data_IF_169023487403
#
_entry.id   IF_169023487403
#
_cell.length_a   1.000
_cell.length_b   1.000
_cell.length_c   1.000
_cell.angle_alpha   90.00
_cell.angle_beta   90.00
_cell.angle_gamma   90.00
#
_symmetry.space_group_name_H-M   'P 1'
#
loop_
_entity.id
_entity.type
_entity.pdbx_description
1 polymer ?
#
# COMPACT_ATOMS: atom_id res chain seq x y z
N UNK A 1 -6.40 -14.43 19.63
CA UNK A 1 -5.10 -14.44 18.80
C UNK A 1 -4.77 -13.15 18.06
N UNK A 2 -3.96 -12.24 17.99
CA UNK A 2 -4.21 -10.91 17.42
C UNK A 2 -4.33 -10.98 15.99
N UNK A 3 -4.96 -10.65 14.94
CA UNK A 3 -5.33 -10.80 13.53
C UNK A 3 -3.94 -9.97 12.79
N UNK A 4 -3.11 -9.29 13.30
CA UNK A 4 -2.00 -8.77 13.30
C UNK A 4 -1.43 -9.45 11.43
N UNK A 5 -1.27 -10.82 11.49
CA UNK A 5 -0.60 -11.20 10.42
C UNK A 5 -1.28 -11.63 9.18
N UNK A 6 -3.02 -11.42 9.10
CA UNK A 6 -3.51 -11.79 7.85
C UNK A 6 -3.27 -11.42 6.35
N UNK A 7 -2.84 -10.09 6.30
CA UNK A 7 -2.02 -10.11 5.49
C UNK A 7 -0.87 -10.43 4.91
N UNK A 8 0.11 -10.76 6.13
CA UNK A 8 1.31 -12.04 5.60
C UNK A 8 0.54 -13.48 4.87
N UNK A 9 -0.32 -13.70 5.74
CA UNK A 9 -1.23 -14.74 5.22
C UNK A 9 -1.79 -14.88 3.78
N UNK A 10 -2.12 -13.75 3.43
CA UNK A 10 -2.92 -13.26 2.31
C UNK A 10 -1.07 -13.50 1.11
N UNK A 11 -0.22 -12.99 0.95
CA UNK A 11 0.79 -12.51 0.64
C UNK A 11 1.67 -13.90 0.80
N UNK A 12 1.45 -15.15 1.04
CA UNK A 12 2.50 -16.11 1.40
C UNK A 12 1.86 -16.93 0.33
N UNK A 13 0.16 -17.15 0.45
CA UNK A 13 -1.05 -17.90 -0.33
C UNK A 13 -0.66 -17.71 -2.08
N UNK A 14 -1.06 -18.48 -2.58
CA UNK A 14 -1.01 -18.67 -4.36
C UNK A 14 -2.16 -17.48 -4.20
N UNK A 15 -1.98 -16.89 -4.96
CA UNK A 15 -3.10 -15.46 -5.26
C UNK A 15 -4.73 -16.44 -6.16
N UNK A 16 -4.05 -17.12 -6.51
CA UNK A 16 -5.60 -17.95 -6.95
C UNK A 16 -6.60 -18.60 -6.36
N UNK A 17 -5.75 -18.56 -4.75
CA UNK A 17 -6.42 -19.41 -3.82
C UNK A 17 -7.32 -18.50 -2.92
N UNK A 18 -6.73 -17.16 -3.21
CA UNK A 18 -7.85 -16.34 -2.56
C UNK A 18 -9.33 -15.82 -3.32
N UNK A 19 -10.25 -15.47 -2.60
CA UNK A 19 -11.75 -15.37 -2.74
C UNK A 19 -11.34 -13.90 -3.39
N UNK A 20 -12.30 -14.03 -4.47
CA UNK A 20 -12.60 -12.76 -5.51
C UNK A 20 -13.14 -11.58 -4.46
N UNK A 21 -13.62 -11.75 -3.27
CA UNK A 21 -13.97 -10.71 -2.60
C UNK A 21 -12.66 -10.03 -1.98
N UNK A 22 -11.68 -10.68 -1.72
CA UNK A 22 -10.41 -10.36 -1.13
C UNK A 22 -9.37 -9.93 -2.11
N UNK A 23 -9.04 -10.55 -3.47
CA UNK A 23 -8.90 -10.26 -4.07
C UNK A 23 -8.86 -9.85 -5.49
N UNK A 24 -8.23 -8.40 -5.69
CA UNK A 24 -8.67 -7.63 -6.55
C UNK A 24 -7.87 -7.69 -8.33
N UNK A 25 -6.51 -7.79 -7.80
CA UNK A 25 -5.09 -8.20 -8.57
C UNK A 25 -4.24 -9.03 -8.67
N UNK A 26 -3.34 -9.04 -9.40
CA UNK A 26 -2.00 -9.81 -8.94
C UNK A 26 -1.24 -9.36 -10.11
N UNK A 27 0.03 -9.38 -9.90
CA UNK A 27 1.27 -8.53 -10.27
C UNK A 27 2.23 -10.24 -10.28
N UNK A 28 3.23 -10.44 -10.52
CA UNK A 28 4.46 -11.30 -10.93
C UNK A 28 5.13 -11.42 -8.74
N UNK A 29 5.33 -9.84 -8.52
CA UNK A 29 6.20 -9.39 -7.16
C UNK A 29 4.65 -8.99 -5.92
N UNK A 30 3.34 -8.70 -6.65
CA UNK A 30 2.71 -8.22 -5.35
C UNK A 30 0.92 -8.89 -5.62
N UNK A 31 0.39 -8.64 -5.10
CA UNK A 31 -1.19 -8.87 -5.39
C UNK A 31 -1.82 -7.95 -4.21
N UNK A 32 -2.83 -7.38 -5.11
CA UNK A 32 -3.40 -6.20 -4.74
C UNK A 32 -5.15 -6.41 -4.35
N UNK A 33 -5.58 -6.55 -2.90
CA UNK A 33 -6.49 -6.81 -2.41
C UNK A 33 -7.42 -5.72 -2.02
N UNK A 34 -9.12 -5.63 -1.75
CA UNK A 34 -10.04 -4.80 -1.38
C UNK A 34 -9.28 -4.76 0.50
N UNK A 35 -9.85 -3.63 0.66
CA UNK A 35 -9.22 -3.15 2.17
C UNK A 35 -11.09 -4.06 2.97
N UNK A 36 -10.94 -4.57 4.28
CA UNK A 36 -11.43 -5.51 4.65
C UNK A 36 -12.93 -4.21 5.39
N UNK A 37 -11.50 -3.13 5.51
CA UNK A 37 -12.75 -2.17 6.52
C UNK A 37 -12.84 -0.74 6.02
N UNK A 38 -12.93 -0.69 4.90
CA UNK A 38 -12.65 0.70 4.06
C UNK A 38 -12.83 1.91 4.25
N UNK A 39 -11.67 2.66 4.16
CA UNK A 39 -11.97 4.13 4.82
C UNK A 39 -12.37 5.26 3.88
N UNK A 40 -12.29 4.83 2.30
CA UNK A 40 -13.17 5.66 2.05
C UNK A 40 -13.97 4.82 0.62
N UNK A 41 -14.84 5.47 -0.10
CA UNK A 41 -15.43 4.42 -1.18
C UNK A 41 -14.36 3.55 -2.08
N UNK A 42 -13.53 4.37 -2.41
CA UNK A 42 -12.47 2.97 -2.86
C UNK A 42 -10.68 3.17 -1.97
N UNK A 43 -10.61 1.86 -1.53
CA UNK A 43 -9.66 1.65 -0.61
C UNK A 43 -9.25 0.04 -1.07
N UNK A 44 -7.62 0.52 -1.12
CA UNK A 44 -7.16 -1.14 -1.61
C UNK A 44 -5.88 -1.14 -0.75
N UNK A 45 -5.37 -1.80 -0.96
CA UNK A 45 -3.93 -2.88 -0.41
C UNK A 45 -2.97 -3.14 -1.62
N UNK A 46 -1.86 -2.72 -1.43
CA UNK A 46 -1.09 -3.43 -2.57
C UNK A 46 0.20 -4.05 -1.77
N UNK A 47 0.23 -5.56 -1.57
CA UNK A 47 1.22 -6.52 -0.90
C UNK A 47 1.93 -7.02 -1.72
N UNK A 48 3.35 -6.60 -1.06
CA UNK A 48 4.13 -7.48 -1.91
C UNK A 48 4.34 -9.00 -1.51
N UNK A 49 4.43 -9.64 -2.28
CA UNK A 49 4.03 -11.34 -2.12
C UNK A 49 5.49 -11.83 -1.41
N UNK A 50 6.02 -12.79 -0.49
CA UNK A 50 6.94 -13.31 0.02
C UNK A 50 7.24 -14.58 -1.14
N UNK A 51 8.39 -14.31 -1.54
CA UNK A 51 9.62 -14.93 -2.38
C UNK A 51 10.48 -14.83 -2.71
N UNK A 52 11.75 -15.61 -2.50
CA UNK A 52 12.80 -15.58 -2.19
C UNK A 52 13.62 -14.20 -3.13
N UNK A 53 14.69 -13.40 -2.82
CA UNK A 53 15.08 -13.10 -1.55
C UNK A 53 14.12 -12.61 -0.29
N UNK A 54 12.77 -12.49 -0.40
CA UNK A 54 12.37 -11.54 0.33
C UNK A 54 11.50 -12.46 1.24
N UNK A 55 11.76 -12.33 2.61
CA UNK A 55 10.88 -12.90 3.78
C UNK A 55 10.10 -12.29 4.40
N UNK A 56 9.74 -12.89 5.16
CA UNK A 56 8.10 -12.13 5.96
C UNK A 56 8.60 -11.23 6.76
N UNK A 57 9.77 -11.22 7.42
CA UNK A 57 10.28 -10.45 8.23
C UNK A 57 10.93 -8.80 7.27
N UNK A 58 11.96 -9.07 6.60
CA UNK A 58 12.06 -8.27 5.26
C UNK A 58 10.82 -7.59 5.08
N UNK A 59 9.76 -8.27 4.89
CA UNK A 59 8.27 -7.49 4.28
C UNK A 59 7.42 -7.62 5.25
N UNK A 60 8.14 -7.42 6.98
CA UNK A 60 7.36 -6.73 8.13
C UNK A 60 6.21 -5.46 8.01
N UNK A 61 7.24 -4.26 7.30
CA UNK A 61 6.70 -2.78 7.16
C UNK A 61 7.74 -2.21 6.72
N UNK A 62 7.46 -1.07 6.19
CA UNK A 62 8.21 0.08 5.45
C UNK A 62 9.68 -0.08 6.29
N UNK A 63 10.18 0.43 7.41
CA UNK A 63 11.61 0.64 8.51
C UNK A 63 11.90 -0.98 7.76
N UNK A 64 11.31 -1.95 8.06
CA UNK A 64 11.82 -3.25 8.23
C UNK A 64 11.95 -3.55 6.70
N UNK A 65 11.84 -2.95 5.67
CA UNK A 65 12.22 -3.12 4.56
C UNK A 65 13.74 -2.42 3.73
N UNK A 66 13.34 -0.79 4.90
CA UNK A 66 14.30 0.31 4.13
C UNK A 66 15.26 -0.12 5.33
N UNK A 67 15.61 -0.83 6.18
CA UNK A 67 16.93 -0.97 7.11
C UNK A 67 17.77 -2.37 6.02
N UNK A 68 16.66 -2.98 5.13
CA UNK A 68 17.44 -4.25 4.73
C UNK A 68 18.48 -3.45 3.28
N UNK A 69 18.52 -4.44 2.33
CA UNK A 69 19.24 -4.53 0.86
C UNK A 69 18.81 -3.08 0.12
N UNK A 70 18.94 -1.69 -0.32
CA UNK A 70 18.98 -0.79 -0.40
C UNK A 70 18.38 -0.64 -2.10
N UNK A 71 18.88 -1.59 -2.90
CA UNK A 71 18.99 -1.93 -4.34
C UNK A 71 17.32 -2.68 -4.25
N UNK A 72 17.17 -3.79 -3.12
CA UNK A 72 15.95 -4.58 -3.36
C UNK A 72 14.88 -3.85 -2.50
N UNK A 73 15.32 -3.12 -1.68
CA UNK A 73 14.32 -2.24 -0.80
C UNK A 73 13.34 -1.45 -2.23
N UNK A 74 14.43 -0.93 -3.14
CA UNK A 74 14.23 0.03 -3.89
C UNK A 74 12.87 -0.69 -4.92
N UNK A 75 13.84 -1.92 -5.51
CA UNK A 75 13.25 -2.87 -6.51
C UNK A 75 11.76 -2.99 -5.89
N UNK A 76 11.77 -3.63 -4.45
CA UNK A 76 9.92 -3.71 -3.85
C UNK A 76 9.40 -2.48 -3.96
N UNK A 77 9.54 -1.05 -4.19
CA UNK A 77 9.09 0.21 -3.37
C UNK A 77 8.66 0.36 -5.55
N UNK A 78 9.43 0.39 -6.44
CA UNK A 78 9.60 0.33 -7.54
C UNK A 78 7.95 -0.29 -8.36
N UNK A 79 8.55 -1.99 -7.78
CA UNK A 79 6.94 -2.73 -8.45
C UNK A 79 5.72 -2.59 -7.07
N UNK A 80 5.63 -2.26 -6.41
CA UNK A 80 4.70 -1.34 -5.62
C UNK A 80 4.32 -0.07 -6.37
N UNK A 81 4.70 0.42 -7.14
CA UNK A 81 4.33 1.83 -7.43
C UNK A 81 3.49 1.43 -9.21
N UNK A 82 4.56 0.66 -9.64
CA UNK A 82 4.02 0.01 -10.91
C UNK A 82 2.54 -0.40 -10.46
N UNK A 83 2.26 -1.29 -9.94
CA UNK A 83 0.59 -1.91 -9.27
C UNK A 83 -0.14 -0.75 -8.79
N UNK A 84 0.39 0.36 -8.45
CA UNK A 84 -0.13 1.17 -8.00
C UNK A 84 -0.76 2.37 -8.82
N UNK A 85 -0.08 2.68 -10.07
CA UNK A 85 -0.48 3.40 -11.16
C UNK A 85 -1.67 2.48 -11.91
N UNK A 86 -1.63 1.63 -12.04
CA UNK A 86 -3.17 0.61 -12.70
C UNK A 86 -3.87 0.58 -11.96
N UNK A 87 -3.81 0.54 -10.45
CA UNK A 87 -4.80 0.66 -9.66
C UNK A 87 -5.94 1.90 -10.07
N UNK A 88 -5.08 3.12 -9.80
CA UNK A 88 -5.55 4.22 -10.11
C UNK A 88 -6.12 4.77 -11.28
N UNK A 89 -5.44 4.07 -12.67
CA UNK A 89 -6.20 4.74 -13.41
C UNK A 89 -7.54 3.69 -13.45
N UNK A 90 -8.09 2.28 -12.65
CA UNK A 90 -8.72 1.46 -12.95
C UNK A 90 -10.45 2.06 -12.28
N UNK A 91 -9.58 2.69 -10.79
CA UNK A 91 -10.14 3.45 -9.55
C UNK A 91 -10.98 4.89 -10.88
N UNK A 92 -9.83 5.54 -11.25
CA UNK A 92 -10.66 6.78 -11.87
C UNK A 92 -11.70 6.58 -13.17
N UNK A 93 -11.19 5.80 -13.76
CA UNK A 93 -12.38 4.80 -14.78
C UNK A 93 -13.68 4.54 -13.91
N UNK A 94 -13.71 3.50 -13.07
CA UNK A 94 -15.03 3.58 -11.85
C UNK A 94 -15.20 4.29 -11.65
N UNK A 95 -14.96 5.89 -11.01
CA UNK A 95 -15.48 7.12 -10.24
C UNK A 95 -15.74 7.64 -11.54
N UNK A 96 -15.43 8.06 -12.84
CA UNK A 96 -15.83 8.57 -13.93
C UNK A 96 -17.71 8.11 -14.00
N UNK A 97 -17.46 6.94 -13.86
CA UNK A 97 -18.79 5.62 -14.87
C UNK A 97 -19.79 5.73 -13.65
N UNK A 98 -19.45 5.73 -12.46
CA UNK A 98 -20.37 5.73 -11.25
C UNK A 98 -20.89 6.58 -10.65
N UNK A 99 -19.96 8.11 -10.98
CA UNK A 99 -20.04 9.19 -10.40
C UNK A 99 -20.31 10.65 -10.80
N UNK A 100 -19.94 10.63 -12.45
CA UNK A 100 -19.46 11.25 -13.37
C UNK A 100 -18.34 12.65 -12.97
N UNK A 101 -17.52 12.13 -11.92
CA UNK A 101 -15.97 13.16 -11.38
C UNK A 101 -15.35 12.19 -10.89
N UNK A 102 -14.04 12.92 -10.59
CA UNK A 102 -12.75 11.42 -9.90
C UNK A 102 -12.56 12.75 -8.93
N UNK A 103 -12.52 11.69 -7.98
CA UNK A 103 -12.00 12.22 -6.49
C UNK A 103 -10.17 12.25 -6.72
N UNK A 104 -9.17 12.91 -5.98
CA UNK A 104 -8.05 12.52 -5.67
C UNK A 104 -7.61 10.86 -5.30
N UNK A 105 -6.70 10.51 -5.93
CA UNK A 105 -6.28 9.26 -5.02
C UNK A 105 -4.55 9.17 -4.59
N UNK A 106 -4.98 8.98 -3.02
CA UNK A 106 -3.52 9.18 -2.68
C UNK A 106 -3.02 7.45 -2.04
N UNK A 107 -1.92 7.52 -2.23
CA UNK A 107 -0.79 6.62 -2.58
C UNK A 107 0.53 6.61 -1.02
N UNK A 108 0.05 5.30 -0.34
CA UNK A 108 1.06 5.98 0.94
C UNK A 108 1.48 4.40 1.62
N UNK A 109 1.84 5.17 2.99
CA UNK A 109 2.20 3.49 3.77
C UNK A 109 1.66 4.63 5.17
N UNK A 110 1.67 3.79 6.30
CA UNK A 110 0.57 4.38 7.24
C UNK A 110 2.69 4.24 8.41
N UNK A 111 3.03 5.58 8.77
CA UNK A 111 4.24 5.14 9.71
C UNK A 111 4.08 4.89 10.72
N UNK A 112 2.88 4.65 11.42
CA UNK A 112 2.97 3.06 12.14
C UNK A 112 1.68 2.35 11.97
N UNK A 113 2.34 0.84 11.33
CA UNK A 113 0.97 0.30 10.62
C UNK A 113 -0.07 -0.59 11.66
N UNK A 114 -1.11 -0.65 11.23
CA UNK A 114 -1.81 -1.62 12.66
C UNK A 114 -1.98 -2.92 12.22
N UNK A 115 -1.15 -3.60 10.97
CA UNK A 115 -1.18 -4.57 10.93
C UNK A 115 0.46 -5.29 10.28
N UNK A 116 0.82 -5.96 10.62
CA UNK A 116 1.83 -6.83 10.40
C UNK A 116 1.59 -7.40 8.68
N UNK A 117 3.19 -7.12 8.07
CA UNK A 117 3.25 -6.98 6.51
C UNK A 117 3.19 -5.71 5.82
N UNK A 118 4.15 -5.28 5.12
CA UNK A 118 4.12 -3.93 4.03
C UNK A 118 2.88 -4.26 3.25
N UNK A 119 2.25 -2.82 3.23
CA UNK A 119 1.28 -2.56 2.34
C UNK A 119 0.81 -0.95 2.13
N UNK A 120 1.05 -0.29 0.72
CA UNK A 120 0.52 0.24 0.61
C UNK A 120 -1.06 0.85 0.08
N UNK A 121 -1.65 1.38 1.16
CA UNK A 121 -2.81 2.11 0.96
C UNK A 121 -3.20 2.92 -0.60
N UNK A 122 -4.05 2.22 -1.26
CA UNK A 122 -4.56 2.90 -2.55
C UNK A 122 -6.34 3.46 -2.27
N UNK A 123 -6.15 4.72 -1.60
CA UNK A 123 -7.51 5.32 -1.35
C UNK A 123 -7.62 6.38 -1.95
N UNK A 124 -9.00 6.74 -2.47
CA UNK A 124 -9.85 8.02 -2.27
C UNK A 124 -9.65 9.19 -1.49
N UNK A 125 -9.48 10.31 -1.94
CA UNK A 125 -9.30 11.43 -1.04
C UNK A 125 -10.98 11.89 -0.61
N UNK A 126 -12.20 10.79 -0.59
CA UNK A 126 -13.62 11.53 0.36
C UNK A 126 -13.24 10.93 1.55
N UNK A 127 -12.40 10.23 1.95
CA UNK A 127 -12.65 9.52 3.26
C UNK A 127 -13.74 9.50 3.91
N UNK A 128 -15.16 8.75 3.11
CA UNK A 128 -16.46 8.79 3.24
C UNK A 128 -16.69 6.76 3.26
N UNK A 129 -16.87 6.62 4.67
CA UNK A 129 -17.26 5.40 5.06
C UNK A 129 -17.73 5.10 5.92
N UNK A 130 -18.83 4.20 6.18
CA UNK A 130 -19.33 4.00 7.50
C UNK A 130 -18.00 3.14 8.18
N UNK A 131 -16.74 2.84 7.77
CA UNK A 131 -15.83 2.14 8.71
C UNK A 131 -14.79 3.52 9.17
N UNK A 132 -14.95 4.54 8.24
CA UNK A 132 -14.33 5.52 9.27
C UNK A 132 -14.84 6.15 11.00
N UNK A 133 -14.97 5.50 11.71
CA UNK A 133 -14.99 5.56 12.74
C UNK A 133 -14.61 6.78 14.06
N UNK A 134 -13.37 6.75 13.46
CA UNK A 134 -13.16 7.80 15.00
C UNK A 134 -11.79 8.87 14.29
N UNK A 135 -11.35 9.90 14.93
CA UNK A 135 -10.27 10.76 14.74
C UNK A 135 -9.05 10.11 14.69
N UNK A 136 -8.47 8.85 15.24
CA UNK A 136 -7.25 8.01 14.56
C UNK A 136 -7.53 7.70 13.13
N UNK A 137 -8.24 7.03 13.11
CA UNK A 137 -8.80 6.80 11.62
C UNK A 137 -8.92 8.08 10.31
N UNK A 138 -9.24 8.82 10.53
CA UNK A 138 -9.07 9.83 9.99
C UNK A 138 -7.71 10.53 9.59
N UNK A 139 -7.19 10.82 11.24
CA UNK A 139 -5.79 11.14 11.02
C UNK A 139 -4.92 10.24 10.41
N UNK A 140 -4.67 9.02 10.54
CA UNK A 140 -3.86 8.63 9.73
C UNK A 140 -3.68 8.37 8.55
N UNK A 141 -4.75 8.64 7.28
CA UNK A 141 -4.92 8.80 6.46
C UNK A 141 -5.02 10.48 5.72
N UNK A 142 -5.35 11.52 6.66
CA UNK A 142 -4.87 13.10 6.01
C UNK A 142 -3.59 13.55 5.37
N UNK A 143 -3.58 13.97 4.44
CA UNK A 143 -2.03 13.82 4.09
C UNK A 143 -1.04 15.29 4.87
N UNK A 144 -2.01 16.02 5.48
CA UNK A 144 -1.23 16.96 6.11
C UNK A 144 -0.79 16.98 7.26
N UNK A 145 -0.77 15.44 8.20
CA UNK A 145 -1.06 15.58 9.40
C UNK A 145 0.06 14.54 9.48
N UNK A 146 0.90 14.54 8.56
CA UNK A 146 2.59 13.18 8.83
C UNK A 146 1.77 11.89 9.27
N UNK A 147 0.81 11.23 9.26
CA UNK A 147 1.22 9.89 9.52
C UNK A 147 1.09 9.41 8.65
N UNK A 148 0.70 9.53 7.21
CA UNK A 148 0.40 8.96 5.74
C UNK A 148 1.63 9.60 4.93
N UNK A 149 2.68 8.13 5.06
CA UNK A 149 4.24 8.47 3.95
C UNK A 149 3.72 8.27 2.90
N UNK A 150 3.84 9.29 2.24
CA UNK A 150 3.37 8.91 0.36
C UNK A 150 4.67 8.38 -0.43
N UNK A 151 3.83 7.55 -1.19
CA UNK A 151 4.69 7.05 -2.47
C UNK A 151 5.46 7.71 -2.52
N UNK A 152 5.72 8.76 -3.26
CA UNK A 152 6.75 9.74 -3.96
C UNK A 152 7.66 9.98 -3.08
N UNK A 153 7.40 10.40 -1.40
CA UNK A 153 7.86 10.74 -0.57
C UNK A 153 8.75 9.63 -0.44
N UNK A 154 8.65 8.03 -0.61
CA UNK A 154 9.57 7.11 0.07
C UNK A 154 10.15 7.12 -1.13
N UNK A 155 9.66 7.00 -2.19
CA UNK A 155 10.45 6.87 -3.68
C UNK A 155 11.81 7.85 -3.93
N UNK A 156 11.47 8.87 -3.56
CA UNK A 156 12.47 9.77 -3.41
C UNK A 156 13.39 10.04 -2.53
N UNK A 157 13.50 8.76 -1.21
CA UNK A 157 14.56 8.51 -0.80
C UNK A 157 16.16 7.36 -0.87
N UNK A 158 15.15 6.88 -1.80
CA UNK A 158 16.53 5.75 -2.50
C UNK A 158 17.31 6.99 -3.87
N UNK A 159 16.86 8.16 -4.28
CA UNK A 159 17.43 9.36 -4.97
C UNK A 159 18.65 9.92 -4.33
N UNK A 160 18.81 10.77 -3.33
CA UNK A 160 18.98 11.04 -2.30
C UNK A 160 20.48 11.27 -1.54
N UNK A 161 20.92 10.19 -1.75
CA UNK A 161 22.45 9.46 -1.24
C UNK A 161 23.37 9.77 -2.83
N UNK A 162 22.77 9.53 -3.83
CA UNK A 162 24.34 10.17 -4.58
C UNK A 162 25.24 11.25 -4.55
N UNK A 163 24.49 12.12 -3.60
CA UNK A 163 25.11 13.17 -3.57
C UNK A 163 25.57 13.67 -2.34
N UNK A 164 26.01 13.29 -1.32
CA UNK A 164 26.02 13.11 -0.32
C UNK A 164 27.48 12.41 0.02
N UNK A 165 28.00 11.24 -1.48
CA UNK A 165 29.40 11.17 -1.29
C UNK A 165 30.86 11.36 -1.67
N UNK A 166 30.00 12.57 -2.27
CA UNK A 166 31.20 13.27 -3.27
C UNK A 166 31.87 14.69 -2.33
N UNK A 167 31.39 14.82 -1.15
CA UNK A 167 32.33 15.87 -0.43
C UNK A 167 33.35 15.28 0.26
#
# INVERSE_FOLDING_TARGET
>A
MSNLTILRTYAQKSPETLPASILFKRSAKNITIFDGYPKSIFHFLILPRIQEPLTADTLRNLPSLLKGDKERAKAVIDAISEDAEAVKKEIQEEMVERYGFKWDIWTGFHGAPSMEHLHLHVISADLCSERMKNKKHYNSFHPKLGFFLHLDDVLSWFGQESEAEEL
#
